data_IF_216124472717
#
_entry.id   IF_216124472717
#
_cell.length_a   1.000
_cell.length_b   1.000
_cell.length_c   1.000
_cell.angle_alpha   90.00
_cell.angle_beta   90.00
_cell.angle_gamma   90.00
#
_symmetry.space_group_name_H-M   'P 1'
#
loop_
_entity.id
_entity.type
_entity.pdbx_description
1 polymer ?
#
# COMPACT_ATOMS: atom_id res chain seq x y z
N UNK A 1 -31.94 31.73 -8.72
CA UNK A 1 -31.99 30.54 -8.31
C UNK A 1 -30.91 29.71 -9.34
N UNK A 2 -31.30 29.57 -10.43
CA UNK A 2 -30.16 28.94 -11.70
C UNK A 2 -28.74 29.47 -11.29
N UNK A 3 -28.39 30.52 -11.36
CA UNK A 3 -27.09 31.21 -11.08
C UNK A 3 -26.22 30.68 -10.12
N UNK A 4 -27.05 30.62 -9.00
CA UNK A 4 -26.29 29.84 -7.58
C UNK A 4 -26.46 28.62 -7.37
N UNK A 5 -26.83 27.64 -8.21
CA UNK A 5 -26.65 26.43 -8.30
C UNK A 5 -25.66 26.04 -9.26
N UNK A 6 -25.80 27.04 -10.57
CA UNK A 6 -24.44 26.62 -10.88
C UNK A 6 -22.89 27.46 -11.17
N UNK A 7 -23.16 28.55 -9.33
CA UNK A 7 -21.84 28.72 -8.90
C UNK A 7 -21.20 27.89 -7.92
N UNK A 8 -22.26 26.83 -7.32
CA UNK A 8 -22.29 25.75 -6.61
C UNK A 8 -21.73 24.50 -7.55
N UNK A 9 -21.93 24.54 -8.53
CA UNK A 9 -21.81 23.08 -9.38
C UNK A 9 -20.48 23.12 -9.58
N UNK A 10 -19.87 24.57 -10.27
CA UNK A 10 -18.33 25.28 -10.76
C UNK A 10 -17.34 25.12 -9.74
N UNK A 11 -17.68 25.30 -7.83
CA UNK A 11 -17.01 25.44 -7.44
C UNK A 11 -16.51 23.74 -6.72
N UNK A 12 -17.95 22.72 -6.31
CA UNK A 12 -17.91 21.40 -6.75
C UNK A 12 -16.80 20.83 -7.84
N UNK A 13 -17.14 21.13 -8.65
CA UNK A 13 -16.17 20.90 -10.10
C UNK A 13 -14.83 21.10 -9.79
N UNK A 14 -14.33 22.00 -9.77
CA UNK A 14 -12.86 23.00 -9.35
C UNK A 14 -12.56 22.37 -8.15
N UNK A 15 -12.80 21.86 -6.76
CA UNK A 15 -12.63 21.36 -6.06
C UNK A 15 -12.52 19.58 -6.16
N UNK A 16 -13.15 18.95 -7.36
CA UNK A 16 -12.99 18.15 -7.41
C UNK A 16 -11.67 17.28 -8.22
N UNK A 17 -11.12 18.70 -9.55
CA UNK A 17 -10.21 18.60 -10.07
C UNK A 17 -8.61 18.54 -9.44
N UNK A 18 -9.17 19.23 -8.07
CA UNK A 18 -7.68 19.77 -7.62
C UNK A 18 -7.73 18.83 -6.89
N UNK A 19 -8.13 17.91 -6.14
CA UNK A 19 -7.96 16.29 -5.74
C UNK A 19 -7.87 15.36 -6.84
N UNK A 20 -8.32 15.39 -8.30
CA UNK A 20 -7.70 14.65 -9.14
C UNK A 20 -6.03 14.97 -9.63
N UNK A 21 -5.33 16.37 -9.18
CA UNK A 21 -4.46 16.77 -9.89
C UNK A 21 -3.36 16.10 -8.95
N UNK A 22 -3.71 16.03 -7.11
CA UNK A 22 -2.95 15.76 -6.72
C UNK A 22 -2.58 14.45 -6.44
N UNK A 23 -3.60 13.33 -6.70
CA UNK A 23 -3.55 11.79 -7.12
C UNK A 23 -2.77 12.05 -8.38
N UNK A 24 -2.99 12.65 -9.00
CA UNK A 24 -2.09 12.37 -10.09
C UNK A 24 -0.44 12.61 -10.09
N UNK A 25 0.27 13.51 -9.60
CA UNK A 25 0.99 13.81 -9.46
C UNK A 25 1.51 13.09 -8.50
N UNK A 26 0.94 12.45 -7.62
CA UNK A 26 1.52 11.06 -6.79
C UNK A 26 1.62 9.94 -7.60
N UNK A 27 0.75 9.63 -8.49
CA UNK A 27 0.57 8.44 -9.49
C UNK A 27 2.21 8.55 -10.22
N UNK A 28 1.98 10.07 -10.40
CA UNK A 28 3.93 10.39 -11.46
C UNK A 28 4.81 9.47 -11.06
N UNK A 29 5.00 10.16 -9.93
CA UNK A 29 5.91 9.72 -8.54
C UNK A 29 6.04 8.13 -8.78
N UNK A 30 5.02 7.14 -8.69
CA UNK A 30 5.53 5.98 -8.51
C UNK A 30 5.28 5.54 -9.50
N UNK A 31 4.85 5.64 -11.09
CA UNK A 31 4.97 5.36 -12.08
C UNK A 31 6.38 5.82 -12.35
N UNK A 32 7.44 6.82 -11.98
CA UNK A 32 8.69 7.11 -12.20
C UNK A 32 9.70 6.10 -11.62
N UNK A 33 9.19 5.81 -10.40
CA UNK A 33 9.66 4.88 -9.47
C UNK A 33 9.84 3.52 -10.11
N UNK A 34 8.42 2.87 -10.31
CA UNK A 34 8.67 1.89 -11.04
C UNK A 34 9.26 1.07 -12.36
N UNK A 35 8.75 2.64 -13.20
CA UNK A 35 10.05 2.42 -14.51
C UNK A 35 11.35 2.60 -14.51
N UNK A 36 12.19 3.47 -13.29
CA UNK A 36 13.53 3.45 -13.06
C UNK A 36 13.96 1.73 -12.97
N UNK A 37 12.95 1.02 -11.82
CA UNK A 37 13.14 -0.20 -11.48
C UNK A 37 13.51 -1.14 -12.63
N UNK A 38 12.11 -0.69 -13.50
CA UNK A 38 12.07 -2.03 -14.97
C UNK A 38 13.39 -1.46 -15.70
N UNK A 39 14.12 -0.34 -15.68
CA UNK A 39 15.13 -0.09 -16.88
C UNK A 39 16.08 -0.01 -15.93
N UNK A 40 16.62 0.10 -14.67
CA UNK A 40 17.61 -0.19 -14.64
C UNK A 40 18.01 -1.57 -14.32
N UNK A 41 19.40 -1.64 -14.60
CA UNK A 41 20.61 -2.83 -14.81
C UNK A 41 20.96 -3.58 -13.29
N UNK A 42 21.23 -1.80 -13.08
CA UNK A 42 21.63 -2.18 -11.03
C UNK A 42 20.82 -1.29 -10.53
N UNK A 43 19.82 -2.80 -9.25
CA UNK A 43 18.94 -2.34 -8.19
C UNK A 43 19.60 -2.14 -7.42
N UNK A 44 20.60 -2.73 -6.94
CA UNK A 44 21.84 -2.50 -6.05
C UNK A 44 22.14 -1.24 -5.25
N UNK A 45 22.15 -0.07 -5.91
CA UNK A 45 22.36 0.86 -5.17
C UNK A 45 21.15 1.18 -4.56
N UNK A 46 19.69 1.50 -5.15
CA UNK A 46 17.94 1.83 -4.93
C UNK A 46 18.50 0.81 -3.33
N UNK A 47 18.54 -0.57 -3.15
CA UNK A 47 18.48 -1.49 -2.25
C UNK A 47 18.95 -0.76 -1.05
N UNK A 48 20.23 -0.64 -0.99
CA UNK A 48 21.18 0.16 -0.12
C UNK A 48 20.60 1.32 0.32
N UNK A 49 20.79 2.55 -0.72
CA UNK A 49 19.60 3.64 0.13
C UNK A 49 18.21 3.11 0.55
N UNK A 50 17.36 2.09 0.45
CA UNK A 50 16.73 1.54 1.17
C UNK A 50 16.74 1.54 2.75
N UNK A 51 17.86 0.30 2.87
CA UNK A 51 18.56 -0.27 3.71
C UNK A 51 18.96 0.57 4.88
N UNK A 52 19.85 1.84 4.04
CA UNK A 52 20.63 3.58 5.10
C UNK A 52 19.22 4.09 5.57
N UNK A 53 18.33 4.28 4.83
CA UNK A 53 16.94 4.96 4.98
C UNK A 53 16.20 4.16 6.27
N UNK A 54 16.19 3.11 6.24
CA UNK A 54 15.10 2.02 6.96
C UNK A 54 16.10 2.06 8.63
N UNK A 55 17.33 1.71 8.39
CA UNK A 55 18.20 1.53 9.76
C UNK A 55 18.05 2.86 10.24
N UNK A 56 18.43 4.11 9.47
CA UNK A 56 18.41 5.36 10.30
C UNK A 56 16.99 5.59 11.07
N UNK A 57 15.79 6.00 10.10
CA UNK A 57 14.58 5.82 10.75
C UNK A 57 14.58 4.67 12.03
N UNK A 58 14.62 3.56 12.17
CA UNK A 58 14.54 2.53 13.46
C UNK A 58 15.42 2.78 14.12
N UNK A 59 16.59 3.75 14.18
CA UNK A 59 17.44 4.12 15.15
C UNK A 59 16.98 5.45 15.71
N UNK A 60 16.44 6.62 15.00
CA UNK A 60 15.78 7.66 14.98
C UNK A 60 14.69 7.43 16.14
N UNK A 61 13.86 6.38 15.89
CA UNK A 61 12.50 6.16 16.61
C UNK A 61 13.05 5.83 17.78
N UNK A 62 14.09 5.49 18.46
CA UNK A 62 13.97 4.53 19.53
C UNK A 62 15.39 5.74 20.23
N UNK A 63 16.25 5.95 19.58
CA UNK A 63 17.20 6.98 19.97
C UNK A 63 16.78 8.31 20.16
N UNK A 64 16.88 9.39 21.39
CA UNK A 64 16.37 10.09 21.55
C UNK A 64 17.65 11.20 21.37
N UNK A 65 17.98 12.42 20.92
CA UNK A 65 18.94 12.87 20.73
C UNK A 65 19.64 13.49 22.17
N UNK A 66 19.07 13.35 22.93
CA UNK A 66 19.12 14.07 24.50
C UNK A 66 19.53 13.12 25.38
N UNK A 67 19.71 11.60 25.11
CA UNK A 67 19.99 10.27 26.17
C UNK A 67 20.97 10.14 25.27
N UNK A 68 22.02 9.29 26.94
CA UNK A 68 23.31 8.63 26.57
C UNK A 68 23.12 7.53 26.44
N UNK A 69 23.84 7.25 25.48
CA UNK A 69 23.93 5.67 25.43
C UNK A 69 23.22 3.93 25.68
N UNK A 70 23.60 4.60 27.12
CA UNK A 70 23.15 3.86 28.01
C UNK A 70 21.97 3.91 28.55
N UNK A 71 21.03 5.11 27.94
CA UNK A 71 19.52 5.07 28.48
C UNK A 71 18.46 5.05 26.96
N UNK A 72 19.59 4.38 25.42
CA UNK A 72 18.48 4.04 24.95
C UNK A 72 17.83 2.88 24.93
N UNK A 73 16.83 2.47 24.21
CA UNK A 73 15.96 1.67 24.65
C UNK A 73 16.45 0.49 23.44
N UNK A 74 17.94 -0.34 23.43
CA UNK A 74 18.62 -1.06 22.74
C UNK A 74 17.55 -2.33 22.44
N UNK A 75 16.75 -3.00 23.31
CA UNK A 75 16.06 -4.22 23.09
C UNK A 75 15.07 -3.79 22.21
N UNK A 76 14.25 -2.93 22.47
CA UNK A 76 13.61 -2.84 20.91
C UNK A 76 14.20 -2.16 20.18
N UNK A 77 15.54 -1.52 19.60
CA UNK A 77 16.29 -1.63 18.48
C UNK A 77 16.80 -2.88 17.91
N UNK A 78 16.94 -4.22 18.81
CA UNK A 78 17.70 -5.35 18.63
C UNK A 78 16.24 -6.11 17.92
N UNK A 79 14.92 -6.02 18.70
CA UNK A 79 14.01 -6.62 18.03
C UNK A 79 13.70 -6.12 16.78
N UNK A 80 13.58 -4.78 16.62
CA UNK A 80 13.09 -4.19 15.04
C UNK A 80 13.66 -4.68 14.01
N UNK A 81 15.10 -4.48 14.59
CA UNK A 81 15.74 -4.70 13.64
C UNK A 81 16.06 -6.03 13.57
N UNK A 82 16.07 -7.31 13.99
CA UNK A 82 15.87 -8.36 13.82
C UNK A 82 14.23 -8.83 13.20
N UNK A 83 12.80 -8.10 13.40
CA UNK A 83 11.73 -8.57 12.37
C UNK A 83 11.81 -7.99 10.89
N UNK A 84 13.11 -7.05 10.38
CA UNK A 84 13.23 -6.42 9.63
C UNK A 84 14.26 -7.18 8.54
N UNK A 85 15.60 -7.37 9.10
CA UNK A 85 16.47 -7.55 8.71
C UNK A 85 17.18 -9.23 8.30
N UNK A 86 16.36 -9.82 9.70
CA UNK A 86 16.29 -11.47 10.19
C UNK A 86 17.76 -11.91 11.09
N UNK A 87 18.18 -10.56 11.64
CA UNK A 87 19.69 -10.19 11.82
C UNK A 87 19.32 -10.22 13.90
N UNK A 88 20.26 -10.82 14.22
CA UNK A 88 20.23 -10.69 15.53
C UNK A 88 21.63 -10.13 15.59
N UNK A 89 21.62 -8.75 16.54
CA UNK A 89 22.69 -7.77 16.39
C UNK A 89 23.01 -7.64 17.99
N UNK A 90 24.14 -7.84 18.22
CA UNK A 90 23.83 -7.73 19.93
C UNK A 90 24.40 -6.16 20.31
N UNK A 91 23.20 -5.28 19.83
CA UNK A 91 23.46 -3.84 20.42
C UNK A 91 23.94 -3.76 21.55
N UNK A 92 23.04 -4.12 22.39
CA UNK A 92 22.88 -4.13 24.14
C UNK A 92 24.47 -4.26 24.51
N UNK A 93 25.07 -5.32 24.07
CA UNK A 93 26.90 -5.49 24.01
C UNK A 93 27.60 -4.55 23.95
N UNK A 94 27.83 -4.13 22.33
CA UNK A 94 28.12 -2.81 22.03
C UNK A 94 28.26 -1.93 22.82
N UNK A 95 27.39 -1.11 23.24
CA UNK A 95 26.90 0.09 24.01
C UNK A 95 27.77 -0.39 25.02
N UNK A 96 27.70 -1.55 26.00
CA UNK A 96 28.16 -1.85 27.23
C UNK A 96 29.69 -1.96 27.02
N UNK A 97 30.02 -2.64 25.87
CA UNK A 97 31.95 -2.35 25.64
C UNK A 97 32.49 -0.98 24.80
N UNK A 98 31.74 -0.17 24.82
CA UNK A 98 31.72 1.40 24.64
C UNK A 98 30.97 2.33 25.53
N UNK A 99 30.80 2.75 26.12
CA UNK A 99 29.55 3.81 26.32
C UNK A 99 30.16 5.20 26.03
N UNK A 100 31.21 5.53 25.15
CA UNK A 100 30.59 6.36 24.21
C UNK A 100 30.45 6.62 22.89
N UNK A 101 29.96 5.25 22.71
CA UNK A 101 29.60 4.98 21.35
C UNK A 101 28.43 6.29 20.61
N UNK A 102 28.51 6.14 19.32
CA UNK A 102 28.09 7.30 18.81
C UNK A 102 26.57 6.94 18.04
N UNK A 103 25.91 7.20 17.69
CA UNK A 103 24.68 6.74 16.95
C UNK A 103 25.42 6.50 15.54
N UNK A 104 26.20 7.29 14.87
CA UNK A 104 27.01 6.98 13.43
C UNK A 104 27.51 5.95 13.82
N UNK A 105 27.99 5.45 14.73
CA UNK A 105 29.02 4.26 14.90
C UNK A 105 28.08 2.80 14.36
N UNK A 106 27.18 3.10 15.46
CA UNK A 106 25.59 2.23 15.46
C UNK A 106 25.58 2.17 14.29
N UNK A 107 24.84 3.07 13.98
CA UNK A 107 24.43 2.82 12.46
C UNK A 107 25.19 2.46 11.23
N UNK A 108 26.35 2.62 10.92
CA UNK A 108 28.06 2.29 10.79
C UNK A 108 27.96 0.28 10.64
N UNK A 109 28.20 -0.04 11.54
CA UNK A 109 28.30 -1.18 12.09
C UNK A 109 27.07 -2.01 11.98
N UNK A 110 25.55 -1.59 11.83
CA UNK A 110 24.02 -2.14 11.75
C UNK A 110 24.21 -2.58 10.19
N UNK A 111 24.67 -1.03 9.61
CA UNK A 111 24.69 -1.25 8.02
C UNK A 111 25.60 -2.07 7.67
N UNK A 112 26.77 -2.21 7.92
CA UNK A 112 28.08 -3.36 7.52
C UNK A 112 27.60 -4.59 7.69
N UNK A 113 26.61 -5.51 9.12
CA UNK A 113 26.21 -6.52 9.08
C UNK A 113 25.18 -6.29 8.28
N UNK A 114 23.88 -5.96 7.56
CA UNK A 114 23.00 -5.87 7.26
C UNK A 114 23.66 -6.38 5.28
N UNK A 115 24.60 -5.35 5.19
CA UNK A 115 24.99 -5.55 3.39
C UNK A 115 25.84 -7.01 3.40
N UNK A 116 26.66 -7.19 4.54
CA UNK A 116 27.66 -8.50 4.71
C UNK A 116 26.48 -9.64 4.36
N UNK A 117 25.05 -9.86 5.26
CA UNK A 117 24.60 -10.95 5.35
C UNK A 117 23.36 -11.07 3.74
N UNK A 118 23.47 -9.86 3.42
CA UNK A 118 22.75 -9.56 2.33
C UNK A 118 23.56 -10.26 0.98
N UNK A 119 24.84 -9.76 1.22
CA UNK A 119 25.90 -10.00 0.02
C UNK A 119 25.98 -11.56 -0.12
N UNK A 120 25.91 -12.02 1.35
CA UNK A 120 26.35 -13.51 1.04
C UNK A 120 25.00 -14.47 0.81
N UNK A 121 23.58 -14.19 0.90
CA UNK A 121 23.03 -14.41 -0.12
C UNK A 121 22.61 -14.40 -1.12
N UNK A 122 23.11 -13.63 -1.96
CA UNK A 122 23.02 -12.76 -3.20
C UNK A 122 24.05 -13.63 -3.84
N UNK A 123 25.46 -13.97 -3.50
CA UNK A 123 26.53 -14.95 -4.31
C UNK A 123 25.70 -16.47 -3.93
N UNK A 124 25.03 -16.72 -3.11
CA UNK A 124 24.43 -18.07 -3.20
C UNK A 124 23.46 -18.23 -4.09
N UNK A 125 22.60 -17.03 -4.31
CA UNK A 125 21.44 -17.05 -5.47
C UNK A 125 21.91 -16.72 -6.93
N UNK A 126 23.18 -16.20 -7.19
CA UNK A 126 23.80 -15.99 -8.42
C UNK A 126 22.62 -14.61 -9.28
N UNK A 127 23.20 -15.07 -10.30
CA UNK A 127 22.42 -13.79 -11.56
C UNK A 127 20.90 -13.58 -11.54
N UNK A 128 20.22 -14.87 -10.53
CA UNK A 128 18.60 -14.67 -10.57
C UNK A 128 18.34 -13.91 -9.43
N UNK A 129 19.12 -13.29 -8.92
CA UNK A 129 18.51 -12.79 -7.35
C UNK A 129 18.29 -11.34 -7.88
N UNK A 130 18.57 -10.98 -8.90
CA UNK A 130 18.40 -9.45 -9.76
C UNK A 130 17.41 -9.17 -10.10
N UNK A 131 16.95 -10.51 -11.02
CA UNK A 131 15.08 -10.27 -11.67
C UNK A 131 14.33 -10.63 -10.26
N UNK A 132 14.37 -11.63 -9.50
CA UNK A 132 13.93 -11.50 -8.59
C UNK A 132 13.81 -10.35 -7.50
N UNK A 133 14.77 -9.75 -7.21
CA UNK A 133 14.83 -8.23 -6.25
C UNK A 133 13.54 -7.15 -7.42
N UNK A 134 13.81 -7.23 -9.23
CA UNK A 134 12.88 -6.27 -9.39
C UNK A 134 11.87 -6.65 -9.21
N UNK A 135 11.34 -8.21 -9.47
CA UNK A 135 10.05 -9.10 -9.33
C UNK A 135 9.27 -8.39 -8.13
N UNK A 136 9.94 -8.65 -6.89
CA UNK A 136 9.54 -8.39 -5.24
C UNK A 136 8.90 -7.13 -5.35
N UNK A 137 10.20 -6.13 -5.32
CA UNK A 137 9.75 -4.48 -5.54
C UNK A 137 8.31 -4.13 -6.53
N UNK A 138 8.46 -4.65 -7.46
CA UNK A 138 7.43 -4.25 -8.40
C UNK A 138 5.97 -4.76 -7.99
N UNK A 139 6.15 -5.81 -7.50
CA UNK A 139 5.10 -6.61 -6.51
C UNK A 139 4.26 -5.71 -4.83
N UNK A 140 5.39 -5.46 -4.44
CA UNK A 140 5.45 -4.57 -3.23
C UNK A 140 4.57 -3.05 -3.36
N UNK A 141 5.30 -2.19 -4.71
CA UNK A 141 4.84 -1.33 -4.98
C UNK A 141 3.22 -0.95 -5.44
N UNK A 142 3.72 -2.22 -6.46
CA UNK A 142 1.87 -2.22 -7.04
C UNK A 142 0.57 -2.87 -6.08
N UNK A 143 1.25 -3.56 -5.04
CA UNK A 143 0.16 -4.01 -4.03
C UNK A 143 -0.29 -2.47 -2.86
N UNK A 144 0.78 -1.90 -2.50
CA UNK A 144 0.96 -0.91 -1.81
C UNK A 144 0.01 0.46 -2.44
N UNK A 145 0.41 0.45 -3.84
CA UNK A 145 -0.24 2.01 -4.29
C UNK A 145 -1.56 1.17 -4.73
N UNK A 146 -2.11 0.28 -4.91
CA UNK A 146 -3.25 -0.30 -4.82
C UNK A 146 -4.35 0.13 -3.36
N UNK A 147 -3.65 -0.21 -2.13
CA UNK A 147 -3.95 0.44 -0.94
C UNK A 147 -4.20 1.68 -0.66
N UNK A 148 -3.43 2.52 -0.97
CA UNK A 148 -3.19 3.77 -1.24
C UNK A 148 -4.28 4.18 -1.86
N UNK A 149 -4.72 3.75 -3.18
CA UNK A 149 -5.75 4.66 -3.53
C UNK A 149 -7.05 4.50 -3.20
N UNK A 150 -7.14 3.28 -2.32
CA UNK A 150 -8.36 3.27 -1.27
C UNK A 150 -8.87 3.90 0.13
N UNK A 151 -7.25 4.29 0.48
CA UNK A 151 -7.02 5.54 1.34
C UNK A 151 -7.59 6.67 0.84
N UNK A 152 -6.67 7.56 -0.33
CA UNK A 152 -7.27 8.39 -0.73
C UNK A 152 -8.81 8.89 -1.19
N UNK A 153 -9.33 7.52 -1.71
CA UNK A 153 -10.82 7.98 -1.98
C UNK A 153 -11.91 7.69 -0.46
N UNK A 154 -11.20 6.85 0.54
CA UNK A 154 -11.82 7.06 1.75
C UNK A 154 -11.49 8.42 2.35
N UNK A 155 -10.48 9.19 2.50
CA UNK A 155 -10.29 10.46 2.76
C UNK A 155 -11.23 11.58 1.54
N UNK A 156 -11.41 11.47 0.37
CA UNK A 156 -12.21 12.36 -0.34
C UNK A 156 -13.46 12.22 -0.04
N UNK A 157 -13.90 10.89 0.28
CA UNK A 157 -15.64 10.95 0.64
C UNK A 157 -15.68 11.20 1.70
N UNK A 158 -14.71 11.26 3.26
CA UNK A 158 -15.20 11.85 4.68
C UNK A 158 -14.39 13.45 4.70
N UNK A 159 -13.70 14.20 3.83
CA UNK A 159 -13.08 15.09 4.10
C UNK A 159 -13.86 16.30 4.31
N UNK A 160 -15.57 16.23 3.47
CA UNK A 160 -16.51 17.02 3.36
C UNK A 160 -17.24 17.15 4.89
N UNK A 161 -16.41 16.54 5.68
CA UNK A 161 -17.62 16.77 7.31
C UNK A 161 -16.24 17.14 8.08
N UNK A 162 -15.42 17.58 7.63
CA UNK A 162 -14.01 18.36 8.28
C UNK A 162 -14.59 19.56 8.39
N UNK A 163 -16.00 20.57 7.11
CA UNK A 163 -16.25 21.63 6.65
C UNK A 163 -16.69 22.16 7.98
N UNK A 164 -17.62 21.39 8.99
CA UNK A 164 -18.32 21.55 10.40
C UNK A 164 -17.61 21.27 11.20
N UNK A 165 -16.05 21.79 11.22
CA UNK A 165 -15.06 22.09 12.44
C UNK A 165 -14.39 23.03 12.51
N UNK A 166 -15.09 23.77 11.08
CA UNK A 166 -14.71 25.08 10.77
C UNK A 166 -13.04 24.67 10.14
N UNK A 167 -12.84 24.08 9.80
CA UNK A 167 -11.54 23.82 8.73
C UNK A 167 -11.50 23.52 7.50
N UNK A 168 -10.88 24.62 6.34
CA UNK A 168 -10.94 24.09 5.51
C UNK A 168 -10.47 22.52 4.70
N UNK A 169 -11.66 22.10 3.91
CA UNK A 169 -11.37 20.88 3.34
C UNK A 169 -10.25 20.29 2.40
N UNK A 170 -9.96 21.68 1.83
CA UNK A 170 -9.29 21.78 0.60
C UNK A 170 -7.57 21.63 1.44
N UNK A 171 -7.25 22.06 1.81
CA UNK A 171 -5.95 21.98 3.00
C UNK A 171 -5.89 21.11 3.65
N UNK A 172 -6.83 20.54 4.16
CA UNK A 172 -7.10 19.16 4.64
C UNK A 172 -6.88 18.62 4.03
N UNK A 173 -7.52 17.95 3.10
CA UNK A 173 -7.31 17.05 2.36
C UNK A 173 -5.48 17.05 1.80
N UNK A 174 -5.17 17.74 1.64
CA UNK A 174 -3.87 17.91 0.49
C UNK A 174 -3.04 18.04 1.82
N UNK A 175 -3.23 18.10 3.22
CA UNK A 175 -2.10 17.71 3.95
C UNK A 175 -2.05 16.52 4.51
N UNK A 176 -3.89 15.44 4.62
CA UNK A 176 -3.59 14.21 4.75
C UNK A 176 -3.39 13.48 3.95
N UNK A 177 -3.67 14.01 2.13
CA UNK A 177 -3.19 13.14 1.31
C UNK A 177 -1.80 13.01 1.12
N UNK A 178 -0.73 14.23 1.50
CA UNK A 178 0.35 13.90 1.40
C UNK A 178 1.27 13.36 2.83
N UNK A 179 0.57 13.22 3.72
CA UNK A 179 0.97 11.68 5.04
C UNK A 179 0.75 10.48 4.35
N UNK A 180 -0.63 10.45 3.70
CA UNK A 180 -0.64 8.96 3.66
C UNK A 180 0.27 8.59 2.56
N UNK A 181 0.51 9.80 1.44
CA UNK A 181 1.56 9.02 0.20
C UNK A 181 2.88 9.17 1.06
N UNK A 182 3.48 9.97 2.34
CA UNK A 182 4.64 9.70 3.01
C UNK A 182 4.75 8.18 3.39
N UNK A 183 3.64 7.64 3.92
CA UNK A 183 3.37 6.29 4.85
C UNK A 183 3.35 5.35 3.56
N UNK A 184 2.71 5.29 2.52
CA UNK A 184 3.32 4.78 1.24
C UNK A 184 4.47 4.17 0.81
N UNK A 185 5.23 4.89 1.00
CA UNK A 185 6.37 5.35 0.40
C UNK A 185 7.29 4.92 1.30
N UNK A 186 7.36 5.05 2.86
CA UNK A 186 7.76 4.06 3.69
C UNK A 186 7.44 2.93 3.93
N UNK A 187 5.76 2.22 3.58
CA UNK A 187 5.66 0.95 3.57
C UNK A 187 6.60 0.50 2.60
N UNK A 188 6.57 0.47 1.40
CA UNK A 188 7.34 0.14 0.32
C UNK A 188 8.32 -0.12 0.88
N UNK A 189 9.21 0.48 1.31
CA UNK A 189 10.92 0.80 1.73
C UNK A 189 10.50 -0.07 2.69
N UNK A 190 10.46 -0.52 3.66
CA UNK A 190 10.19 -1.28 4.89
C UNK A 190 9.78 -2.47 4.50
N UNK A 191 8.57 -2.69 3.86
CA UNK A 191 8.58 -4.00 3.22
C UNK A 191 9.11 -4.72 2.21
N UNK A 192 10.17 -3.91 1.40
CA UNK A 192 11.03 -4.23 0.20
C UNK A 192 12.21 -4.90 0.97
N UNK A 193 12.58 -3.74 2.09
CA UNK A 193 14.26 -4.60 2.39
C UNK A 193 13.65 -5.77 3.97
N UNK A 194 12.80 -5.86 4.63
CA UNK A 194 12.18 -6.77 5.12
C UNK A 194 12.32 -8.16 4.24
N UNK A 195 11.03 -8.05 3.42
CA UNK A 195 10.89 -9.62 2.76
C UNK A 195 12.61 -9.60 1.32
N UNK A 196 12.97 -8.62 1.36
CA UNK A 196 14.46 -9.49 0.07
C UNK A 196 15.54 -9.76 1.52
N UNK A 197 15.61 -9.37 2.55
CA UNK A 197 16.44 -9.59 3.64
C UNK A 197 16.28 -10.77 4.34
N UNK A 198 14.82 -11.48 4.41
CA UNK A 198 14.08 -12.41 5.41
C UNK A 198 13.71 -13.37 4.83
N UNK A 199 13.70 -13.57 3.10
CA UNK A 199 13.33 -14.36 2.06
C UNK A 199 14.61 -15.64 1.81
N UNK A 200 14.10 -16.86 1.96
CA UNK A 200 15.08 -17.91 2.11
C UNK A 200 14.48 -18.32 0.40
N UNK A 201 15.62 -18.51 -0.69
CA UNK A 201 15.38 -18.77 -1.94
C UNK A 201 16.22 -20.30 -1.91
N UNK A 202 15.12 -20.92 -2.16
CA UNK A 202 15.32 -22.68 -2.14
C UNK A 202 15.33 -22.28 -3.87
N UNK A 203 16.73 -22.66 -4.75
CA UNK A 203 17.07 -23.09 -5.92
C UNK A 203 16.18 -24.63 -6.20
N UNK A 204 15.41 -24.88 -7.08
CA UNK A 204 14.94 -26.22 -7.25
C UNK A 204 15.79 -26.25 -8.95
N UNK A 205 16.37 -27.66 -9.28
CA UNK A 205 17.40 -28.12 -10.06
C UNK A 205 16.85 -27.96 -11.26
N UNK A 206 15.28 -27.59 -11.49
CA UNK A 206 14.95 -27.28 -12.57
C UNK A 206 14.92 -25.93 -13.68
N UNK A 207 15.68 -24.98 -12.46
CA UNK A 207 15.46 -23.53 -13.45
C UNK A 207 14.44 -22.27 -13.23
N UNK A 208 13.50 -23.37 -11.98
CA UNK A 208 12.12 -22.09 -11.89
C UNK A 208 12.75 -21.19 -10.52
N UNK A 209 12.03 -20.15 -10.19
CA UNK A 209 11.51 -19.46 -9.27
C UNK A 209 10.80 -20.10 -8.40
N UNK A 210 10.55 -20.57 -7.35
CA UNK A 210 8.95 -20.77 -6.46
C UNK A 210 9.14 -19.40 -5.20
N UNK A 211 8.21 -18.80 -5.94
CA UNK A 211 7.52 -17.44 -5.12
C UNK A 211 6.50 -18.22 -3.95
N UNK A 212 6.83 -17.79 -2.56
CA UNK A 212 6.14 -18.53 -1.44
C UNK A 212 4.76 -17.76 -2.46
N UNK A 213 3.83 -18.80 -2.33
CA UNK A 213 2.41 -18.17 -3.02
C UNK A 213 1.83 -17.57 -1.41
N UNK A 214 2.12 -16.12 -1.92
CA UNK A 214 0.78 -15.19 -0.39
C UNK A 214 -0.64 -15.97 -0.30
N UNK A 215 -0.73 -16.26 0.62
CA UNK A 215 -2.33 -16.71 0.48
C UNK A 215 -2.93 -15.38 0.70
N UNK A 216 -3.82 -15.66 -1.07
CA UNK A 216 -4.33 -14.66 -1.29
C UNK A 216 -6.14 -14.44 -0.36
N UNK A 217 -5.44 -13.83 0.55
CA UNK A 217 -6.90 -13.18 1.44
C UNK A 217 -7.79 -13.06 0.42
N UNK A 218 -9.28 -13.82 0.17
CA UNK A 218 -10.10 -14.06 -0.65
C UNK A 218 -10.54 -12.12 -1.25
N UNK A 219 -10.67 -12.17 -2.01
CA UNK A 219 -11.29 -10.55 -2.99
C UNK A 219 -12.28 -10.87 -2.34
N UNK A 220 -12.94 -9.84 -1.48
CA UNK A 220 -14.07 -9.04 -1.23
C UNK A 220 -15.16 -8.95 -2.72
N UNK A 221 -15.35 -9.13 -3.38
CA UNK A 221 -16.20 -9.11 -4.30
C UNK A 221 -16.64 -7.65 -4.51
N UNK A 222 -15.99 -6.50 -4.68
CA UNK A 222 -16.04 -5.20 -4.98
C UNK A 222 -16.16 -5.02 -6.06
N UNK A 223 -18.04 -4.86 -6.20
CA UNK A 223 -18.95 -4.39 -7.21
C UNK A 223 -18.52 -2.68 -7.36
N UNK A 224 -17.58 -2.55 -8.25
CA UNK A 224 -17.73 -1.55 -8.35
C UNK A 224 -18.87 -0.30 -8.50
N UNK A 225 -18.98 0.80 -7.53
CA UNK A 225 -19.65 1.56 -7.71
C UNK A 225 -20.16 2.56 -8.84
N UNK A 226 -20.94 1.70 -9.64
CA UNK A 226 -21.16 2.54 -11.15
C UNK A 226 -21.71 4.13 -10.67
N UNK A 227 -21.12 5.00 -11.45
CA UNK A 227 -20.88 6.42 -11.21
C UNK A 227 -22.72 7.47 -11.22
N UNK A 228 -22.90 7.43 -9.70
CA UNK A 228 -23.88 8.77 -9.39
C UNK A 228 -24.15 9.54 -9.94
N UNK A 229 -24.01 9.38 -11.65
CA UNK A 229 -24.64 10.50 -12.38
C UNK A 229 -24.79 10.15 -13.65
N UNK A 230 -26.71 9.40 -13.18
CA UNK A 230 -27.80 9.29 -13.72
C UNK A 230 -28.89 10.45 -13.07
N UNK A 231 -29.01 11.49 -14.07
CA UNK A 231 -30.10 12.49 -14.16
C UNK A 231 -31.39 11.24 -14.21
N UNK A 232 -32.17 11.54 -12.90
CA UNK A 232 -33.73 11.68 -13.20
C UNK A 232 -34.49 11.57 -14.65
N UNK A 233 -34.16 10.55 -15.20
CA UNK A 233 -35.08 10.25 -16.59
C UNK A 233 -36.67 9.74 -16.12
N UNK A 234 -37.37 11.00 -16.26
CA UNK A 234 -38.89 10.42 -15.59
C UNK A 234 -39.32 8.75 -16.05
N UNK A 235 -40.01 8.09 -15.16
CA UNK A 235 -40.88 6.93 -14.82
C UNK A 235 -41.70 7.24 -15.72
N UNK A 236 -41.84 6.85 -16.66
CA UNK A 236 -43.04 5.91 -17.81
C UNK A 236 -42.91 5.16 -18.03
N UNK A 237 -43.49 3.31 -18.04
CA UNK A 237 -43.91 2.57 -18.34
C UNK A 237 -42.50 1.52 -18.22
N UNK A 238 -42.74 0.78 -17.58
CA UNK A 238 -42.29 -0.83 -17.31
C UNK A 238 -42.90 -1.90 -15.91
N UNK A 239 -43.86 -1.41 -15.96
CA UNK A 239 -44.98 -2.35 -14.28
C UNK A 239 -45.56 -3.51 -15.32
N UNK A 240 -45.70 -3.70 -16.81
CA UNK A 240 -46.69 -4.57 -17.24
C UNK A 240 -45.67 -6.30 -17.37
N UNK A 241 -44.54 -6.19 -17.01
CA UNK A 241 -43.74 -7.32 -17.19
C UNK A 241 -43.63 -9.00 -16.15
N UNK A 242 -44.40 -8.30 -14.86
CA UNK A 242 -44.85 -9.03 -13.58
C UNK A 242 -45.69 -9.97 -13.39
N UNK A 243 -46.49 -8.72 -13.94
CA UNK A 243 -48.10 -9.84 -14.19
C UNK A 243 -48.74 -11.03 -14.71
N UNK A 244 -47.97 -10.65 -16.23
CA UNK A 244 -48.35 -11.93 -16.70
C UNK A 244 -47.48 -13.25 -16.66
N UNK A 245 -46.78 -13.04 -15.81
CA UNK A 245 -45.86 -14.26 -14.99
C UNK A 245 -46.84 -15.18 -14.54
N UNK A 246 -47.41 -14.38 -13.66
CA UNK A 246 -48.32 -15.32 -12.56
C UNK A 246 -49.82 -15.42 -13.17
N UNK A 247 -50.30 -14.70 -13.58
CA UNK A 247 -51.33 -15.12 -14.37
C UNK A 247 -51.36 -16.36 -15.17
N UNK A 248 -50.66 -16.90 -15.95
CA UNK A 248 -49.96 -18.07 -16.62
C UNK A 248 -49.28 -19.11 -16.14
N UNK A 249 -48.97 -18.73 -14.77
CA UNK A 249 -48.96 -19.95 -13.39
C UNK A 249 -49.87 -20.32 -13.18
N UNK A 250 -50.78 -19.27 -12.61
CA UNK A 250 -51.95 -19.52 -12.09
C UNK A 250 -53.40 -20.76 -13.23
N UNK A 251 -53.02 -20.06 -14.73
CA UNK A 251 -53.79 -20.60 -15.76
C UNK A 251 -53.42 -22.01 -16.16
N UNK A 252 -52.06 -22.57 -15.41
CA UNK A 252 -51.34 -23.82 -16.00
C UNK A 252 -51.52 -24.65 -15.04
N UNK A 253 -51.95 -24.18 -13.77
CA UNK A 253 -52.35 -25.12 -12.81
C UNK A 253 -53.67 -25.77 -12.68
N UNK A 254 -55.06 -24.30 -13.44
CA UNK A 254 -56.29 -25.11 -13.34
C UNK A 254 -55.86 -25.70 -14.61
N UNK A 255 -55.54 -25.55 -15.36
CA UNK A 255 -55.62 -26.93 -16.73
C UNK A 255 -55.23 -27.82 -16.03
N UNK A 256 -53.98 -28.28 -15.54
CA UNK A 256 -53.65 -29.51 -14.50
C UNK A 256 -54.45 -30.17 -13.64
N UNK A 257 -55.38 -29.30 -12.95
CA UNK A 257 -56.32 -29.80 -12.24
C UNK A 257 -57.45 -30.38 -12.72
N UNK A 258 -57.94 -29.83 -13.46
CA UNK A 258 -59.14 -30.57 -14.97
C UNK A 258 -58.88 -31.39 -15.48
N UNK A 259 -57.44 -31.91 -15.61
CA UNK A 259 -56.98 -32.86 -16.61
C UNK A 259 -57.21 -34.04 -15.98
N UNK A 260 -57.32 -34.36 -14.75
CA UNK A 260 -57.08 -35.33 -13.60
C UNK A 260 -58.55 -35.68 -13.13
N UNK A 261 -59.64 -34.91 -13.07
CA UNK A 261 -60.78 -35.33 -13.23
C UNK A 261 -61.75 -35.80 -14.58
N UNK A 262 -60.92 -36.28 -15.53
CA UNK A 262 -61.69 -37.11 -16.51
C UNK A 262 -61.66 -38.62 -16.59
#
# INVERSE_FOLDING_TARGET
>A
AQKRVEGRNFDIRKMLLEYDDMANEQRQIIYSQRNNILESDVITELLDSMRETVIADEINAVVQNDLEPHEWNSEILESSLSNIFGLQLPIKEWIRTNNSITVDEIEEKILISAQESYKEKSNTVGSVMRDFEKQILLQIIDSAWKDHLAEVDALRQGIGLRSYASKNPKLEFRRESFELFESLLNKIRVEGVRFLSRVEIELEDSGGLNLPKQEQQQSLDHQSPQSALETPRSEESSSQGQGNRRLRRAEAKMAKKNSRKK
#
